data_IF_416745763392
#
_entry.id   IF_416745763392
#
_cell.length_a   1.000
_cell.length_b   1.000
_cell.length_c   1.000
_cell.angle_alpha   90.00
_cell.angle_beta   90.00
_cell.angle_gamma   90.00
#
_symmetry.space_group_name_H-M   'P 1'
#
loop_
_entity.id
_entity.type
_entity.pdbx_description
1 polymer ?
#
# COMPACT_ATOMS: atom_id res chain seq x y z
N UNK A 1 7.10 23.03 -2.51
CA UNK A 1 6.33 22.18 -2.31
C UNK A 1 5.22 22.42 -3.01
N UNK A 2 5.31 21.88 -4.49
CA UNK A 2 3.50 21.71 -4.81
C UNK A 2 2.49 21.32 -4.19
N UNK A 3 1.20 21.09 -3.99
CA UNK A 3 0.47 20.19 -3.67
C UNK A 3 0.17 18.97 -4.75
N UNK A 4 -0.35 18.00 -4.85
CA UNK A 4 -1.23 17.04 -6.01
C UNK A 4 -1.84 18.38 -6.50
N UNK A 5 -2.12 17.84 -8.11
CA UNK A 5 -2.73 18.86 -8.86
C UNK A 5 -4.59 18.40 -8.55
N UNK A 6 -4.88 17.44 -7.94
CA UNK A 6 -6.22 16.43 -7.54
C UNK A 6 -6.19 14.86 -6.47
N UNK A 7 -7.19 14.74 -6.50
CA UNK A 7 -7.24 13.55 -5.55
C UNK A 7 -6.28 12.52 -5.94
N UNK A 8 -6.09 12.00 -5.52
CA UNK A 8 -5.73 10.23 -5.96
C UNK A 8 -6.85 9.87 -6.42
N UNK A 9 -7.34 9.06 -7.63
CA UNK A 9 -8.36 7.97 -8.12
C UNK A 9 -7.79 6.77 -8.82
N UNK A 10 -8.88 6.00 -9.07
CA UNK A 10 -8.27 5.02 -9.95
C UNK A 10 -8.15 4.79 -11.35
N UNK A 11 -8.75 6.33 -11.84
CA UNK A 11 -8.27 6.95 -13.64
C UNK A 11 -7.39 7.67 -13.26
N UNK A 12 -6.47 8.38 -12.24
CA UNK A 12 -4.90 9.00 -12.39
C UNK A 12 -3.90 8.34 -12.31
N UNK A 13 -4.04 7.03 -11.57
CA UNK A 13 -2.74 6.04 -10.82
C UNK A 13 -2.65 5.50 -11.67
N UNK A 14 -1.02 4.87 -11.31
CA UNK A 14 -0.85 3.44 -11.41
C UNK A 14 0.07 2.79 -10.24
N UNK A 15 0.15 1.80 -9.63
CA UNK A 15 1.32 1.07 -8.99
C UNK A 15 2.34 0.57 -9.16
N UNK A 16 3.63 1.03 -8.63
CA UNK A 16 4.84 0.73 -9.55
C UNK A 16 5.52 -0.15 -7.95
N UNK A 17 5.28 -1.73 -8.24
CA UNK A 17 6.17 -2.34 -7.47
C UNK A 17 7.24 -3.13 -7.86
N UNK A 18 8.68 -2.09 -6.93
CA UNK A 18 9.58 -2.16 -7.76
C UNK A 18 10.65 -2.96 -6.69
N UNK A 19 11.01 -4.63 -7.27
CA UNK A 19 11.87 -5.13 -6.10
C UNK A 19 11.15 -5.71 -5.30
N UNK A 20 10.27 -6.38 -5.35
CA UNK A 20 9.71 -7.39 -4.58
C UNK A 20 10.29 -8.36 -4.66
N UNK A 21 11.43 -8.76 -4.24
CA UNK A 21 11.74 -9.91 -4.72
C UNK A 21 12.00 -10.72 -3.27
N UNK A 22 12.20 -11.86 -3.30
CA UNK A 22 12.22 -13.19 -2.26
C UNK A 22 13.68 -13.06 -1.56
N UNK A 23 14.39 -12.61 -2.21
CA UNK A 23 16.31 -12.36 -1.14
C UNK A 23 15.98 -11.41 -0.67
N UNK A 24 15.68 -10.10 -1.14
CA UNK A 24 15.32 -8.81 -0.51
C UNK A 24 15.02 -8.96 0.67
N UNK A 25 13.53 -9.30 0.77
CA UNK A 25 13.08 -9.82 1.98
C UNK A 25 13.29 -10.38 3.61
N UNK A 26 15.11 -11.12 2.95
CA UNK A 26 15.24 -12.07 4.11
C UNK A 26 16.09 -11.21 4.72
N UNK A 27 16.89 -9.69 4.42
CA UNK A 27 17.90 -8.97 5.16
C UNK A 27 16.97 -7.64 5.47
N UNK A 28 15.96 -7.12 4.61
CA UNK A 28 15.53 -5.98 4.90
C UNK A 28 14.86 -5.87 6.17
N UNK A 29 14.88 -5.28 7.54
CA UNK A 29 14.14 -5.53 8.81
C UNK A 29 13.68 -4.05 9.05
N UNK A 30 13.52 -3.27 8.56
CA UNK A 30 13.04 -2.03 9.13
C UNK A 30 11.27 -2.43 9.61
N UNK A 31 10.97 -3.15 9.14
CA UNK A 31 8.96 -3.53 9.57
C UNK A 31 9.49 -5.40 9.45
N UNK A 32 8.77 -5.83 10.39
CA UNK A 32 8.93 -7.17 10.08
C UNK A 32 8.41 -7.89 9.34
N UNK A 33 9.08 -9.13 8.85
CA UNK A 33 8.66 -10.00 7.75
C UNK A 33 7.69 -10.15 7.38
N UNK A 34 6.74 -10.44 8.10
CA UNK A 34 5.41 -11.23 7.99
C UNK A 34 3.88 -9.96 7.69
N UNK A 35 4.44 -8.89 8.79
CA UNK A 35 3.96 -7.90 8.43
C UNK A 35 4.38 -7.21 6.98
N UNK A 36 5.39 -6.77 6.69
CA UNK A 36 5.82 -6.66 5.53
C UNK A 36 5.03 -7.31 4.45
N UNK A 37 5.51 -8.32 4.12
CA UNK A 37 4.44 -9.09 2.89
C UNK A 37 3.07 -9.24 3.27
N UNK A 38 2.50 -8.97 4.55
CA UNK A 38 1.24 -8.76 4.63
C UNK A 38 0.31 -7.06 4.18
N UNK A 39 1.40 -6.35 4.04
CA UNK A 39 0.91 -5.34 3.62
C UNK A 39 1.41 -4.91 2.00
N UNK A 40 2.46 -5.55 1.78
CA UNK A 40 2.82 -5.08 0.43
C UNK A 40 1.65 -6.16 -0.20
N UNK A 41 0.68 -7.22 -0.18
CA UNK A 41 -0.37 -8.01 -0.44
C UNK A 41 -1.38 -7.27 -0.41
N UNK A 42 -1.65 -6.52 0.67
CA UNK A 42 -2.69 -5.44 1.15
C UNK A 42 -3.14 -3.98 0.19
N UNK A 43 -1.74 -4.18 -0.24
CA UNK A 43 -1.52 -2.59 -1.14
C UNK A 43 -1.93 -3.07 -2.92
N UNK A 44 -0.82 -4.49 -2.90
CA UNK A 44 -1.23 -4.96 -4.22
C UNK A 44 -3.07 -5.41 -4.72
N UNK A 45 -3.83 -5.66 -3.75
CA UNK A 45 -5.06 -6.11 -3.84
C UNK A 45 -5.70 -4.90 -3.69
N UNK A 46 -5.13 -3.59 -3.44
CA UNK A 46 -5.94 -2.23 -3.46
C UNK A 46 -5.88 -2.37 -4.79
N UNK A 47 -4.88 -2.42 -5.63
CA UNK A 47 -4.44 -2.03 -6.99
C UNK A 47 -5.36 -2.59 -7.72
N UNK A 48 -5.56 -4.08 -7.92
CA UNK A 48 -6.39 -5.01 -8.04
C UNK A 48 -7.89 -4.90 -8.41
N UNK A 49 -8.25 -5.00 -6.74
CA UNK A 49 -9.86 -4.12 -6.57
C UNK A 49 -10.40 -2.89 -7.36
N UNK A 50 -9.20 -2.44 -7.33
CA UNK A 50 -9.57 -0.99 -7.86
C UNK A 50 -9.96 -0.90 -9.57
N UNK A 51 -9.11 -2.26 -10.82
CA UNK A 51 -8.62 -2.17 -11.64
C UNK A 51 -7.71 -1.00 -11.92
N UNK A 52 -6.56 -0.61 -10.92
CA UNK A 52 -5.73 0.32 -11.31
C UNK A 52 -4.52 -0.68 -12.13
N UNK A 53 -4.15 -0.53 -13.46
CA UNK A 53 -2.29 -0.43 -13.23
C UNK A 53 -1.63 -0.61 -12.66
N UNK A 54 -0.96 -1.85 -12.81
CA UNK A 54 0.28 -2.15 -12.26
C UNK A 54 1.72 -2.68 -13.07
N UNK A 55 3.29 -1.66 -12.64
CA UNK A 55 4.33 -1.60 -13.24
C UNK A 55 5.14 -2.84 -11.95
N UNK A 56 5.99 -3.34 -12.67
CA UNK A 56 6.59 -4.57 -12.03
C UNK A 56 8.37 -4.21 -12.26
N UNK A 57 8.96 -4.11 -11.60
CA UNK A 57 9.99 -4.46 -12.12
C UNK A 57 11.05 -5.13 -10.91
N UNK A 58 12.50 -5.80 -11.47
CA UNK A 58 13.48 -6.28 -10.59
C UNK A 58 14.34 -5.56 -11.02
N UNK A 59 15.74 -6.23 -9.81
CA UNK A 59 16.96 -6.04 -9.79
C UNK A 59 18.16 -7.28 -10.15
N UNK A 60 18.44 -7.69 -10.77
CA UNK A 60 19.27 -8.81 -10.75
C UNK A 60 18.25 -10.30 -10.37
N UNK A 61 17.43 -10.68 -10.85
CA UNK A 61 16.62 -11.89 -10.28
C UNK A 61 17.17 -13.05 -10.12
N UNK A 62 18.19 -12.91 -11.22
CA UNK A 62 19.44 -14.25 -11.06
C UNK A 62 20.22 -14.52 -10.15
N UNK A 63 19.85 -13.31 -9.70
CA UNK A 63 21.47 -13.25 -8.05
C UNK A 63 20.91 -13.21 -6.77
N UNK A 64 21.82 -13.20 -5.87
CA UNK A 64 21.06 -12.94 -4.37
C UNK A 64 19.84 -12.09 -4.31
N UNK A 65 19.07 -11.23 -4.98
CA UNK A 65 18.03 -10.32 -4.47
C UNK A 65 16.58 -11.39 -4.85
N UNK A 66 16.61 -12.65 -6.15
CA UNK A 66 15.82 -13.49 -6.38
C UNK A 66 14.81 -12.98 -6.79
N UNK A 67 13.77 -13.71 -7.45
CA UNK A 67 12.89 -13.69 -8.24
C UNK A 67 11.62 -12.66 -7.55
N UNK A 68 10.92 -11.77 -7.90
CA UNK A 68 9.18 -11.58 -7.56
C UNK A 68 9.08 -12.56 -6.66
N UNK A 69 7.90 -12.30 -5.76
CA UNK A 69 7.67 -12.88 -4.74
C UNK A 69 6.61 -13.17 -5.94
N UNK A 70 6.34 -14.90 -5.16
CA UNK A 70 5.58 -15.78 -6.17
C UNK A 70 4.11 -15.28 -5.90
N UNK A 71 3.76 -14.74 -4.90
CA UNK A 71 2.11 -14.26 -4.78
C UNK A 71 2.12 -12.74 -5.19
N UNK A 72 3.28 -11.76 -5.70
CA UNK A 72 2.32 -11.38 -6.69
C UNK A 72 2.46 -11.76 -7.82
N UNK A 73 3.14 -12.53 -8.97
CA UNK A 73 3.08 -13.18 -9.50
C UNK A 73 1.66 -13.89 -9.61
N UNK A 74 1.33 -14.46 -8.65
CA UNK A 74 -0.04 -15.33 -8.97
C UNK A 74 -1.00 -14.21 -8.84
N UNK A 75 -0.85 -12.73 -8.27
CA UNK A 75 -1.89 -11.97 -7.91
C UNK A 75 -2.07 -11.16 -9.33
N UNK A 76 -1.27 -11.36 -10.26
CA UNK A 76 -0.68 -10.40 -11.83
C UNK A 76 -0.23 -11.41 -12.21
N UNK A 77 -0.71 -12.55 -13.02
CA UNK A 77 -0.34 -13.27 -13.51
C UNK A 77 0.04 -13.01 -15.15
N UNK A 78 -0.56 -11.67 -16.01
CA UNK A 78 -0.82 -10.75 -16.77
C UNK A 78 0.03 -9.80 -17.29
N UNK A 79 0.98 -9.69 -15.77
CA UNK A 79 1.54 -8.33 -16.09
C UNK A 79 3.37 -8.88 -15.71
N UNK A 80 3.91 -8.53 -17.16
CA UNK A 80 5.32 -8.93 -17.35
C UNK A 80 6.12 -7.79 -16.59
N UNK A 81 7.12 -8.71 -15.79
CA UNK A 81 7.80 -8.11 -14.58
C UNK A 81 9.08 -7.70 -15.63
N UNK A 82 10.09 -6.24 -15.29
CA UNK A 82 10.82 -5.71 -16.07
C UNK A 82 12.08 -6.19 -15.09
N UNK A 83 12.69 -7.02 -15.88
CA UNK A 83 14.24 -7.25 -15.30
C UNK A 83 14.83 -5.86 -15.82
N UNK A 84 15.90 -4.99 -14.95
CA UNK A 84 16.39 -4.34 -15.51
C UNK A 84 17.81 -3.90 -15.02
N UNK A 85 18.71 -3.47 -15.86
CA UNK A 85 20.55 -3.54 -15.60
C UNK A 85 20.92 -2.08 -14.76
N UNK A 86 19.90 -1.49 -14.13
CA UNK A 86 19.89 -0.20 -13.31
C UNK A 86 19.54 -0.28 -11.80
N UNK A 87 20.42 -0.13 -11.39
CA UNK A 87 19.84 0.25 -9.43
C UNK A 87 18.35 0.82 -9.97
N UNK A 88 18.35 2.34 -10.31
CA UNK A 88 17.27 3.11 -10.41
C UNK A 88 16.34 2.50 -11.52
N UNK A 89 15.40 2.62 -11.13
CA UNK A 89 14.15 2.05 -12.28
C UNK A 89 13.80 3.16 -13.03
N UNK A 90 14.20 4.41 -13.11
CA UNK A 90 13.85 5.41 -13.67
C UNK A 90 15.21 5.60 -14.42
N UNK A 91 16.48 4.88 -14.39
CA UNK A 91 17.37 5.26 -15.21
C UNK A 91 16.92 4.14 -16.65
N UNK A 92 16.16 3.12 -16.62
CA UNK A 92 15.87 2.12 -17.82
C UNK A 92 14.91 2.70 -18.65
N UNK A 93 14.83 2.57 -20.13
CA UNK A 93 14.09 3.38 -21.04
C UNK A 93 12.73 2.13 -20.81
N UNK A 94 12.90 0.71 -20.65
CA UNK A 94 12.11 -0.32 -20.83
C UNK A 94 10.80 0.18 -19.48
N UNK A 95 11.42 0.15 -18.49
CA UNK A 95 10.99 0.94 -17.12
C UNK A 95 9.88 2.50 -17.54
N UNK A 96 10.59 3.10 -17.89
CA UNK A 96 9.92 4.80 -17.97
C UNK A 96 8.75 4.80 -19.32
N UNK A 97 9.29 3.61 -20.03
CA UNK A 97 8.10 3.39 -21.53
C UNK A 97 6.79 2.46 -20.72
N UNK A 98 6.65 1.38 -19.68
CA UNK A 98 5.92 0.73 -19.12
C UNK A 98 4.92 2.00 -18.16
N UNK A 99 5.63 2.70 -17.76
CA UNK A 99 4.88 3.99 -16.85
C UNK A 99 4.16 4.50 -18.22
N UNK A 100 4.93 5.29 -19.16
CA UNK A 100 4.26 6.62 -19.85
C UNK A 100 3.18 5.60 -20.75
N UNK A 101 3.15 4.00 -20.95
CA UNK A 101 1.41 3.47 -21.46
C UNK A 101 1.01 3.53 -20.91
N UNK A 102 0.81 3.61 -19.18
CA UNK A 102 -0.48 3.93 -18.63
C UNK A 102 -1.32 5.05 -18.72
N UNK A 103 -0.44 6.01 -19.25
CA UNK A 103 -1.42 7.26 -19.38
C UNK A 103 -1.29 8.62 -18.16
N UNK A 104 -0.97 7.67 -16.56
CA UNK A 104 -1.10 7.71 -15.53
C UNK A 104 0.09 8.66 -14.96
N UNK A 105 -0.68 9.80 -14.68
CA UNK A 105 0.26 11.03 -14.00
C UNK A 105 0.81 10.86 -12.13
N UNK A 106 0.29 9.82 -11.38
CA UNK A 106 0.25 9.93 -10.25
C UNK A 106 0.99 8.21 -9.87
N UNK A 107 2.08 8.61 -9.70
CA UNK A 107 2.73 6.83 -9.61
C UNK A 107 2.53 6.24 -7.45
N UNK A 108 1.92 5.51 -7.45
CA UNK A 108 1.96 4.91 -6.09
C UNK A 108 2.85 3.73 -6.11
N UNK A 109 4.02 4.26 -5.17
CA UNK A 109 5.29 3.32 -5.63
C UNK A 109 5.63 2.78 -4.21
N UNK A 110 5.63 1.25 -4.16
CA UNK A 110 6.73 0.41 -3.06
C UNK A 110 7.58 -0.37 -3.64
N UNK A 111 8.36 -0.31 -2.97
CA UNK A 111 9.79 -1.24 -3.28
C UNK A 111 10.66 -1.44 -1.95
N UNK A 112 12.05 -2.26 -2.15
CA UNK A 112 12.94 -2.99 -1.21
C UNK A 112 14.37 -2.58 -2.57
N UNK A 113 15.31 -2.21 -1.74
CA UNK A 113 15.28 -1.34 -0.59
C UNK A 113 14.50 0.23 -0.61
N UNK A 114 13.94 0.60 0.14
CA UNK A 114 12.80 1.99 0.08
C UNK A 114 13.94 2.67 -0.45
N UNK A 115 15.19 2.87 0.66
CA UNK A 115 16.07 4.17 0.24
C UNK A 115 17.11 4.65 -1.07
N UNK A 116 16.25 3.14 -1.91
CA UNK A 116 17.07 3.31 -3.43
C UNK A 116 15.86 2.84 -4.55
N UNK A 117 15.42 1.60 -4.27
CA UNK A 117 14.70 0.90 -4.89
C UNK A 117 13.29 1.77 -5.09
N UNK A 118 12.47 2.62 -3.84
CA UNK A 118 11.21 3.47 -4.05
C UNK A 118 11.77 4.55 -4.53
N UNK A 119 12.72 5.42 -3.44
CA UNK A 119 12.97 6.84 -3.67
C UNK A 119 14.16 6.92 -4.86
N UNK A 120 14.58 6.64 -5.49
CA UNK A 120 15.50 6.81 -6.31
C UNK A 120 14.13 6.76 -7.70
N UNK A 121 13.64 6.28 -8.36
CA UNK A 121 12.50 6.78 -9.19
C UNK A 121 11.72 7.27 -8.53
N UNK A 122 11.02 7.72 -7.33
CA UNK A 122 9.97 8.43 -6.99
C UNK A 122 10.67 9.79 -7.16
N UNK A 123 12.10 10.34 -6.72
CA UNK A 123 12.61 11.36 -7.01
C UNK A 123 13.18 12.05 -8.63
N UNK A 124 13.20 10.93 -9.66
CA UNK A 124 13.54 10.90 -11.01
C UNK A 124 12.15 11.39 -11.51
N UNK A 125 10.69 10.26 -11.24
CA UNK A 125 9.81 10.55 -11.93
C UNK A 125 9.00 12.23 -11.08
N UNK A 126 9.27 12.75 -10.30
CA UNK A 126 8.81 13.91 -9.43
C UNK A 126 10.12 15.09 -9.98
N UNK A 127 11.18 14.65 -11.13
CA UNK A 127 11.81 15.63 -11.91
C UNK A 127 11.14 16.02 -13.33
N UNK A 128 10.38 14.87 -13.89
CA UNK A 128 9.62 14.34 -15.13
C UNK A 128 7.98 14.84 -14.88
N UNK A 129 7.62 15.76 -13.63
CA UNK A 129 6.19 16.25 -13.68
C UNK A 129 5.50 14.94 -13.54
N UNK A 130 5.18 14.19 -12.85
CA UNK A 130 4.94 13.23 -12.29
C UNK A 130 4.89 13.19 -10.67
N UNK A 131 3.44 13.01 -10.12
CA UNK A 131 3.11 13.16 -8.87
C UNK A 131 3.55 11.49 -7.72
N UNK A 132 3.96 11.76 -6.71
CA UNK A 132 4.43 10.01 -6.44
C UNK A 132 3.91 10.04 -4.97
N UNK A 133 4.06 8.61 -4.96
CA UNK A 133 3.16 8.47 -3.06
C UNK A 133 3.96 7.00 -3.28
N UNK A 134 4.76 7.66 -2.05
CA UNK A 134 5.51 6.34 -1.64
C UNK A 134 5.40 5.81 -0.22
N UNK A 135 4.91 4.38 -1.03
CA UNK A 135 3.77 3.59 0.40
C UNK A 135 4.48 2.67 1.43
N UNK A 136 5.41 3.72 2.16
CA UNK A 136 6.13 3.23 3.03
C UNK A 136 6.13 1.72 4.21
N UNK A 137 4.54 1.36 4.44
CA UNK A 137 3.97 0.11 5.36
C UNK A 137 4.39 -1.23 4.02
N UNK A 138 4.23 -0.83 2.79
CA UNK A 138 4.63 -1.80 1.91
C UNK A 138 5.86 -1.71 1.46
N UNK A 139 6.84 -1.11 2.08
CA UNK A 139 8.40 -1.01 1.50
C UNK A 139 9.21 -1.41 2.95
N UNK A 140 10.57 -1.60 2.55
CA UNK A 140 12.13 -1.82 3.87
C UNK A 140 12.82 -1.10 3.32
N UNK A 141 13.59 -1.05 4.35
CA UNK A 141 14.95 -0.48 4.68
C UNK A 141 15.87 -1.62 5.56
N UNK A 142 16.81 -1.46 5.86
CA UNK A 142 17.86 -2.37 6.57
C UNK A 142 17.95 -1.99 7.88
N UNK A 143 16.94 -1.58 8.07
CA UNK A 143 16.54 -0.78 9.60
C UNK A 143 16.22 0.77 9.93
N UNK A 144 15.01 0.23 11.01
CA UNK A 144 13.89 1.38 11.50
C UNK A 144 14.86 3.05 10.96
N UNK A 145 16.22 3.13 11.69
CA UNK A 145 16.96 4.25 11.25
C UNK A 145 16.88 4.98 9.63
N UNK A 146 17.59 4.08 8.85
CA UNK A 146 17.36 4.38 7.70
C UNK A 146 15.99 4.37 6.92
N UNK A 147 14.95 3.75 7.38
CA UNK A 147 13.58 3.84 6.99
C UNK A 147 13.29 5.49 6.91
N UNK A 148 13.84 6.33 8.39
CA UNK A 148 13.19 7.32 8.94
C UNK A 148 14.14 8.59 7.78
N UNK A 149 15.39 8.00 7.78
CA UNK A 149 16.06 9.15 6.44
C UNK A 149 15.84 9.11 5.76
N UNK A 150 15.12 7.76 5.04
CA UNK A 150 14.55 7.90 3.90
C UNK A 150 12.87 8.48 3.65
N UNK A 151 12.45 8.43 4.85
CA UNK A 151 10.47 9.62 4.72
C UNK A 151 11.24 10.72 5.03
N UNK A 152 12.13 11.18 5.52
CA UNK A 152 12.34 12.89 5.31
C UNK A 152 13.11 13.19 4.20
N UNK A 153 14.16 12.25 3.47
CA UNK A 153 14.19 12.50 2.14
C UNK A 153 13.13 12.79 0.95
N UNK A 154 12.15 12.15 1.17
CA UNK A 154 11.13 11.68 -0.05
C UNK A 154 10.33 12.83 0.69
N UNK A 155 9.94 13.49 1.48
CA UNK A 155 9.06 14.40 2.21
C UNK A 155 9.72 15.67 1.49
N UNK A 156 10.95 15.44 1.63
CA UNK A 156 11.90 16.79 1.35
C UNK A 156 11.75 17.27 0.17
N UNK A 157 11.94 16.01 -0.95
CA UNK A 157 11.56 16.45 -2.34
C UNK A 157 10.53 16.64 -2.78
N UNK A 158 9.62 16.60 -2.41
CA UNK A 158 8.28 16.50 -2.65
C UNK A 158 7.25 15.19 -3.08
N UNK A 159 7.77 14.44 -2.49
CA UNK A 159 7.05 12.93 -2.44
C UNK A 159 6.11 13.04 -1.33
N UNK A 160 4.61 12.63 -2.01
CA UNK A 160 3.68 12.06 -0.20
C UNK A 160 4.02 10.83 -0.12
N UNK A 161 4.65 10.57 1.13
CA UNK A 161 5.02 9.63 1.78
C UNK A 161 3.65 9.27 2.55
N UNK A 162 3.08 7.88 2.47
CA UNK A 162 1.88 7.48 2.88
C UNK A 162 1.91 5.63 3.14
N UNK A 163 0.72 5.00 3.50
CA UNK A 163 0.34 4.13 3.90
C UNK A 163 -0.39 3.29 3.20
N UNK A 164 -0.33 1.81 3.29
CA UNK A 164 -1.25 1.36 1.62
C UNK A 164 -3.03 1.56 2.24
N UNK A 165 -3.33 1.70 3.72
CA UNK A 165 -4.55 1.28 4.15
C UNK A 165 -4.43 2.64 3.82
N UNK A 166 -3.76 4.37 4.13
CA UNK A 166 -3.78 5.29 3.61
C UNK A 166 -4.26 5.68 1.62
N UNK A 167 -3.82 4.86 1.25
CA UNK A 167 -3.56 4.85 -0.11
C UNK A 167 -5.20 4.22 -1.00
N UNK A 168 -5.07 2.85 -0.08
CA UNK A 168 -7.17 2.46 -0.12
C UNK A 168 -7.63 2.91 0.28
N UNK A 169 -8.24 4.42 1.24
CA UNK A 169 -8.54 4.69 1.65
C UNK A 169 -9.12 6.65 0.95
N UNK A 170 -8.08 6.83 0.71
CA UNK A 170 -8.24 7.56 -0.82
C UNK A 170 -8.93 7.27 -1.78
N UNK A 171 -8.20 6.09 -2.79
CA UNK A 171 -8.75 5.63 -3.74
C UNK A 171 -10.36 5.13 -3.58
N UNK A 172 -10.99 4.94 -2.45
CA UNK A 172 -11.77 4.57 -2.17
C UNK A 172 -13.50 5.83 -2.10
N UNK A 173 -12.38 7.01 -1.75
CA UNK A 173 -13.56 8.45 -1.58
C UNK A 173 -14.70 8.22 -1.07
N UNK A 174 -15.60 7.38 -1.07
CA UNK A 174 -17.03 7.40 -0.41
C UNK A 174 -17.08 6.08 -0.46
N UNK A 175 -16.90 5.82 1.30
CA UNK A 175 -17.55 4.66 2.11
C UNK A 175 -18.62 3.85 1.85
N UNK A 176 -19.87 5.23 1.83
CA UNK A 176 -20.87 4.10 1.17
C UNK A 176 -21.36 3.65 0.33
N UNK A 177 -20.46 3.83 -0.94
CA UNK A 177 -20.37 3.48 -2.12
C UNK A 177 -19.40 2.44 -2.20
N UNK A 178 -18.07 2.35 -1.58
CA UNK A 178 -17.17 1.39 -2.21
C UNK A 178 -16.37 1.17 -0.69
N UNK A 179 -17.04 1.09 0.70
CA UNK A 179 -17.41 0.30 1.77
C UNK A 179 -17.61 -1.19 1.72
N UNK A 180 -17.80 -1.88 0.91
CA UNK A 180 -17.36 -3.66 0.66
C UNK A 180 -15.97 -3.47 0.53
N UNK A 181 -15.72 -2.51 -0.61
CA UNK A 181 -13.90 -2.93 -1.03
C UNK A 181 -12.94 -2.94 -0.10
N UNK A 182 -13.13 -1.48 1.02
CA UNK A 182 -12.66 -1.58 2.21
C UNK A 182 -12.38 -2.46 2.72
N UNK A 183 -14.00 -2.77 3.82
CA UNK A 183 -14.36 -3.53 4.28
C UNK A 183 -13.95 -4.89 4.58
N UNK A 184 -13.66 -5.32 2.97
CA UNK A 184 -13.36 -6.85 2.40
C UNK A 184 -11.62 -6.63 2.92
N UNK A 185 -10.53 -5.83 2.54
CA UNK A 185 -9.44 -5.76 1.77
C UNK A 185 -8.63 -5.56 3.14
N UNK A 186 -9.52 -4.98 4.34
CA UNK A 186 -9.33 -4.74 5.70
C UNK A 186 -9.06 -5.71 6.73
N UNK A 187 -10.75 -6.70 6.36
CA UNK A 187 -11.01 -7.84 7.33
C UNK A 187 -9.70 -9.05 6.73
N UNK A 188 -9.60 -8.65 5.18
CA UNK A 188 -8.08 -9.71 5.31
C UNK A 188 -7.09 -9.50 5.09
N UNK A 189 -7.07 -8.29 5.73
CA UNK A 189 -5.06 -7.68 5.72
C UNK A 189 -4.88 -7.21 7.15
N UNK A 190 -5.55 -7.32 7.96
CA UNK A 190 -5.61 -6.04 9.46
C UNK A 190 -6.70 -6.93 10.44
N UNK A 191 -6.34 -7.65 11.08
CA UNK A 191 -7.04 -8.95 12.53
C UNK A 191 -7.78 -8.34 13.09
N UNK A 192 -7.27 -6.87 13.75
CA UNK A 192 -8.02 -6.05 14.55
C UNK A 192 -9.65 -5.46 14.07
N UNK A 193 -9.43 -5.03 12.19
CA UNK A 193 -10.48 -4.68 11.20
C UNK A 193 -11.36 -5.76 11.38
N UNK A 194 -10.78 -6.97 11.11
CA UNK A 194 -11.34 -8.29 11.28
C UNK A 194 -12.50 -8.69 12.51
N UNK A 195 -11.72 -8.45 13.35
CA UNK A 195 -12.16 -8.52 14.70
C UNK A 195 -13.05 -7.82 15.29
N UNK A 196 -13.02 -6.49 14.60
CA UNK A 196 -14.41 -5.43 14.59
C UNK A 196 -15.70 -5.78 14.22
N UNK A 197 -15.02 -6.26 12.75
CA UNK A 197 -16.27 -6.88 11.85
C UNK A 197 -16.95 -8.08 12.57
N UNK A 198 -16.10 -8.76 12.66
CA UNK A 198 -16.53 -10.24 13.41
C UNK A 198 -17.74 -9.00 14.97
N UNK A 199 -17.27 -8.82 15.67
CA UNK A 199 -17.74 -8.29 16.27
C UNK A 199 -19.42 -7.21 16.49
N UNK A 200 -19.05 -6.71 15.45
CA UNK A 200 -20.60 -5.84 14.39
C UNK A 200 -21.30 -7.21 14.11
N UNK A 201 -20.80 -8.20 13.34
CA UNK A 201 -21.88 -8.91 12.80
C UNK A 201 -22.30 -9.37 13.72
N UNK A 202 -21.26 -9.97 14.56
CA UNK A 202 -22.02 -11.15 15.88
C UNK A 202 -23.46 -10.16 17.00
N UNK A 203 -22.76 -9.03 17.79
CA UNK A 203 -23.69 -8.08 18.05
C UNK A 203 -24.87 -7.42 17.50
N UNK A 204 -24.71 -6.93 16.38
CA UNK A 204 -25.76 -6.60 15.72
C UNK A 204 -26.93 -8.20 15.48
N UNK A 205 -26.73 -9.01 15.32
CA UNK A 205 -27.82 -10.22 15.01
C UNK A 205 -28.38 -10.76 16.49
N UNK A 206 -28.24 -9.81 17.71
CA UNK A 206 -28.26 -10.44 19.35
C UNK A 206 -28.46 -9.03 19.67
N UNK A 207 -28.18 -8.14 18.93
CA UNK A 207 -28.04 -6.33 19.95
C UNK A 207 -29.42 -6.26 20.97
N UNK A 208 -30.33 -6.50 20.44
CA UNK A 208 -31.63 -6.23 21.07
C UNK A 208 -31.57 -7.32 22.73
N UNK A 209 -31.31 -9.07 22.60
CA UNK A 209 -31.59 -9.39 23.52
C UNK A 209 -30.12 -9.43 24.26
N UNK A 210 -29.32 -8.61 23.62
CA UNK A 210 -27.74 -8.56 24.50
C UNK A 210 -28.12 -7.10 25.07
N UNK A 211 -28.63 -6.32 25.11
CA UNK A 211 -29.69 -4.68 25.80
C UNK A 211 -29.83 -5.19 26.38
N UNK A 212 -31.20 -6.18 26.79
CA UNK A 212 -32.39 -6.37 27.57
C UNK A 212 -31.89 -7.18 28.69
N UNK A 213 -30.59 -8.46 28.02
CA UNK A 213 -29.80 -9.00 29.40
C UNK A 213 -28.89 -8.54 29.92
N UNK A 214 -28.49 -7.11 29.92
CA UNK A 214 -27.49 -6.33 30.49
C UNK A 214 -27.82 -5.01 31.23
N UNK A 215 -29.22 -5.15 30.65
CA UNK A 215 -30.56 -4.15 31.49
C UNK A 215 -30.12 -2.69 31.50
N UNK A 216 -29.11 -2.46 29.47
CA UNK A 216 -29.18 -1.35 29.21
C UNK A 216 -30.64 -0.41 28.30
N UNK A 217 -31.65 -0.77 29.49
CA UNK A 217 -33.51 -0.53 28.25
C UNK A 217 -32.98 1.34 28.26
N UNK A 218 -32.55 2.22 27.70
CA UNK A 218 -32.20 3.57 27.88
C UNK A 218 -32.79 4.96 29.06
N UNK A 219 -32.92 3.84 30.35
CA UNK A 219 -32.51 4.22 31.19
C UNK A 219 -31.43 4.07 32.26
N UNK A 220 -30.57 5.10 32.92
CA UNK A 220 -29.51 4.81 33.41
C UNK A 220 -29.47 3.63 34.31
N UNK A 221 -29.01 2.63 34.86
CA UNK A 221 -28.91 1.95 35.94
C UNK A 221 -28.63 2.13 36.83
N UNK A 222 -28.25 3.68 37.29
CA UNK A 222 -28.03 4.36 38.50
C UNK A 222 -28.83 5.61 38.60
N UNK A 223 -29.71 5.34 39.83
CA UNK A 223 -30.38 6.56 40.06
C UNK A 223 -30.51 7.86 39.86
N UNK A 224 -30.14 8.86 38.89
CA UNK A 224 -29.71 10.13 39.86
C UNK A 224 -30.41 10.43 40.56
N UNK A 225 -29.62 10.51 41.99
CA UNK A 225 -30.09 10.63 42.72
C UNK A 225 -30.19 12.11 42.98
N UNK A 226 -31.51 13.00 43.65
CA UNK A 226 -31.81 14.25 43.43
C UNK A 226 -31.53 15.19 44.84
#
# INVERSE_FOLDING_TARGET
MTLPTSELTPDNCVFLMIDHQVGLMQFLSSIDPMLLKNNILGHAKTAKAMNIPVVMGTSWPQGPNGPTMPELKALFPEVDVIDRPFVNFWNDEASREAVRATGRKKLVISGLATEVCAAFPAIAALREGYETYVVMDASADFNPFIQQVTMTRLAAAGAIVTTWVAVLAELSANTQVNGQHIGRLLSEHMGQYQAAMNNFLGTAANATEVREGVGLTGNPPIPMAL
#
